data_IF_041171158475
#
_entry.id   IF_041171158475
#
_cell.length_a   1.000
_cell.length_b   1.000
_cell.length_c   1.000
_cell.angle_alpha   90.00
_cell.angle_beta   90.00
_cell.angle_gamma   90.00
#
_symmetry.space_group_name_H-M   'P 1'
#
loop_
_entity.id
_entity.type
_entity.pdbx_description
1 polymer ?
#
# COMPACT_ATOMS: atom_id res chain seq x y z
N UNK A 1 -20.34 42.76 -0.45
CA UNK A 1 -21.04 42.83 -1.08
C UNK A 1 -21.38 40.77 -0.35
N UNK A 2 -22.15 40.36 0.09
CA UNK A 2 -22.47 39.12 0.40
C UNK A 2 -22.77 37.86 -1.00
N UNK A 3 -22.42 38.16 -2.22
CA UNK A 3 -22.30 37.51 -3.41
C UNK A 3 -21.71 36.06 -2.84
N UNK A 4 -21.99 34.98 -2.58
CA UNK A 4 -21.14 33.78 -2.61
C UNK A 4 -20.41 33.75 -4.35
N UNK A 5 -21.42 33.71 -5.24
CA UNK A 5 -20.79 33.49 -6.32
C UNK A 5 -21.64 34.40 -7.34
N UNK A 6 -21.06 34.80 -8.73
CA UNK A 6 -21.70 35.20 -9.50
C UNK A 6 -22.33 34.03 -10.60
N UNK A 7 -23.87 34.24 -10.39
CA UNK A 7 -24.51 33.50 -11.25
C UNK A 7 -24.45 33.33 -12.44
N UNK A 8 -23.95 34.24 -13.03
CA UNK A 8 -24.07 34.28 -14.61
C UNK A 8 -22.46 33.63 -15.40
N UNK A 9 -21.25 33.09 -14.27
CA UNK A 9 -20.19 32.78 -14.32
C UNK A 9 -20.62 30.71 -13.94
N UNK A 10 -21.82 30.53 -13.00
CA UNK A 10 -21.96 29.04 -12.61
C UNK A 10 -22.94 28.69 -13.64
N UNK A 11 -22.47 27.83 -14.47
CA UNK A 11 -22.43 27.25 -15.73
C UNK A 11 -22.61 25.60 -15.34
N UNK A 12 -23.65 25.06 -16.00
CA UNK A 12 -23.48 23.28 -16.51
C UNK A 12 -22.37 22.97 -17.01
N UNK A 13 -21.83 21.52 -16.42
CA UNK A 13 -20.84 21.01 -16.68
C UNK A 13 -21.34 19.92 -18.42
N UNK A 14 -22.68 19.55 -18.04
CA UNK A 14 -23.44 18.96 -18.78
C UNK A 14 -22.36 17.74 -19.69
N UNK A 15 -21.91 16.87 -18.96
CA UNK A 15 -21.08 15.80 -19.25
C UNK A 15 -21.86 14.91 -19.60
N UNK A 16 -22.39 14.21 -20.54
CA UNK A 16 -22.68 12.99 -21.20
C UNK A 16 -21.40 12.12 -21.37
N UNK A 17 -21.70 10.91 -21.06
CA UNK A 17 -20.47 10.04 -21.14
C UNK A 17 -20.92 8.83 -21.36
N UNK A 18 -20.14 7.39 -21.49
CA UNK A 18 -20.70 6.14 -21.72
C UNK A 18 -21.50 4.95 -20.68
N UNK A 19 -21.16 5.95 -19.16
CA UNK A 19 -20.93 5.27 -18.32
C UNK A 19 -21.35 6.18 -17.19
N UNK A 20 -21.94 7.85 -17.46
CA UNK A 20 -22.23 8.41 -16.58
C UNK A 20 -22.86 10.07 -17.26
N UNK A 21 -23.85 10.55 -16.70
CA UNK A 21 -24.38 11.89 -17.35
C UNK A 21 -24.32 12.52 -15.95
N UNK A 22 -23.99 13.82 -16.03
CA UNK A 22 -23.47 14.74 -15.24
C UNK A 22 -24.11 16.18 -15.58
N UNK A 23 -24.94 16.81 -14.98
CA UNK A 23 -25.32 17.86 -15.58
C UNK A 23 -24.72 18.99 -14.77
N UNK A 24 -23.74 19.02 -13.23
CA UNK A 24 -23.42 19.81 -12.19
C UNK A 24 -23.80 21.02 -12.55
N UNK A 25 -22.75 22.24 -12.47
CA UNK A 25 -21.70 22.19 -11.30
C UNK A 25 -21.80 21.73 -9.80
N UNK A 26 -20.46 21.36 -9.78
CA UNK A 26 -20.36 21.29 -8.06
C UNK A 26 -20.80 22.32 -7.45
N UNK A 27 -21.72 22.51 -6.11
CA UNK A 27 -22.00 23.50 -5.69
C UNK A 27 -20.96 24.06 -4.62
N UNK A 28 -19.79 24.39 -4.76
CA UNK A 28 -18.33 24.52 -3.86
C UNK A 28 -17.88 25.45 -4.87
N UNK A 29 -17.06 26.56 -4.46
CA UNK A 29 -16.11 27.40 -5.18
C UNK A 29 -15.00 26.44 -4.87
N UNK A 30 -14.01 26.83 -6.47
CA UNK A 30 -12.72 26.35 -6.03
C UNK A 30 -11.99 26.70 -4.68
N UNK A 31 -11.12 26.11 -4.87
CA UNK A 31 -10.38 26.77 -3.06
C UNK A 31 -9.16 26.88 -3.73
N UNK A 32 -8.76 27.65 -3.94
CA UNK A 32 -7.86 28.46 -4.03
C UNK A 32 -7.26 28.64 -6.31
N UNK A 33 -6.36 28.05 -6.43
CA UNK A 33 -5.98 28.49 -7.79
C UNK A 33 -5.30 26.98 -8.43
N UNK A 34 -5.00 26.39 -7.18
CA UNK A 34 -4.07 24.85 -7.36
C UNK A 34 -5.25 23.72 -7.42
N UNK A 35 -4.71 23.19 -8.48
CA UNK A 35 -5.52 21.79 -8.65
C UNK A 35 -5.26 21.11 -7.29
N UNK A 36 -6.49 19.86 -6.94
CA UNK A 36 -6.53 19.01 -5.75
C UNK A 36 -5.48 18.13 -6.42
N UNK A 37 -4.90 17.42 -5.50
CA UNK A 37 -3.91 16.62 -5.70
C UNK A 37 -4.72 15.31 -5.99
N UNK A 38 -4.87 14.26 -7.30
CA UNK A 38 -5.19 12.93 -7.25
C UNK A 38 -4.80 11.79 -6.79
N UNK A 39 -4.93 11.36 -5.82
CA UNK A 39 -4.47 9.93 -5.47
C UNK A 39 -5.56 8.43 -5.55
N UNK A 40 -4.71 8.07 -6.38
CA UNK A 40 -5.29 6.23 -6.65
C UNK A 40 -4.98 5.19 -5.62
N UNK A 41 -5.94 4.91 -5.20
CA UNK A 41 -5.55 3.28 -4.67
C UNK A 41 -5.48 2.26 -5.25
N UNK A 42 -4.69 1.19 -4.91
CA UNK A 42 -4.32 -0.36 -5.88
C UNK A 42 -3.95 -0.10 -6.90
N UNK A 43 -2.74 -1.25 -7.04
CA UNK A 43 -1.91 -1.32 -8.18
C UNK A 43 -2.16 -2.65 -8.99
N UNK A 44 -3.69 -3.13 -9.35
CA UNK A 44 -4.03 -3.76 -10.46
C UNK A 44 -3.87 -3.18 -11.90
N UNK A 45 -3.59 -4.42 -12.65
CA UNK A 45 -3.48 -3.61 -13.78
C UNK A 45 -4.14 -2.48 -14.64
N UNK A 46 -5.61 -2.49 -14.50
CA UNK A 46 -6.50 -1.52 -14.74
C UNK A 46 -6.57 -0.22 -14.00
N UNK A 47 -6.10 -0.74 -12.72
CA UNK A 47 -5.81 0.31 -11.90
C UNK A 47 -4.51 1.56 -12.06
N UNK A 48 -2.97 0.47 -12.39
CA UNK A 48 -1.85 1.36 -12.83
C UNK A 48 -2.10 2.09 -14.34
N UNK A 49 -2.82 1.62 -15.08
CA UNK A 49 -2.97 1.55 -16.31
C UNK A 49 -4.05 3.57 -16.30
N UNK A 50 -5.42 3.36 -14.66
CA UNK A 50 -6.08 4.36 -14.70
C UNK A 50 -4.68 5.51 -14.19
N UNK A 51 -3.89 4.98 -13.09
CA UNK A 51 -3.27 5.95 -12.28
C UNK A 51 -2.25 6.66 -12.90
N UNK A 52 -1.85 5.90 -14.10
CA UNK A 52 -0.85 6.43 -15.17
C UNK A 52 -1.25 7.57 -16.18
N UNK A 53 -2.29 7.17 -16.31
CA UNK A 53 -3.64 8.60 -16.96
C UNK A 53 -3.64 9.99 -15.80
N UNK A 54 -4.09 9.81 -14.74
CA UNK A 54 -4.69 11.19 -14.21
C UNK A 54 -4.27 11.19 -13.23
N UNK A 55 -3.45 10.52 -12.29
CA UNK A 55 -2.98 10.44 -10.98
C UNK A 55 -1.70 11.00 -10.79
N UNK A 56 -1.62 12.18 -9.69
CA UNK A 56 -0.65 12.91 -9.02
C UNK A 56 0.39 11.96 -8.52
N UNK A 57 -0.36 10.41 -7.55
CA UNK A 57 0.20 9.78 -6.55
C UNK A 57 -0.49 8.22 -6.67
N UNK A 58 0.32 7.57 -6.51
CA UNK A 58 -0.83 6.25 -6.00
C UNK A 58 -0.16 5.26 -4.92
N UNK A 59 -0.92 4.72 -4.15
CA UNK A 59 -1.58 4.40 -3.07
C UNK A 59 -1.16 2.79 -2.96
N UNK A 60 -0.09 2.05 -2.53
CA UNK A 60 0.03 0.70 -2.95
C UNK A 60 0.34 -0.29 -1.78
N UNK A 61 -0.15 -1.50 -1.54
CA UNK A 61 0.58 -2.55 -1.53
C UNK A 61 1.72 -3.04 -1.75
N UNK A 62 3.22 -3.05 -1.38
CA UNK A 62 4.38 -3.53 -2.05
C UNK A 62 5.24 -3.51 -0.65
N UNK A 63 5.00 -5.13 -0.05
CA UNK A 63 5.47 -5.30 1.07
C UNK A 63 7.04 -5.98 0.89
N UNK A 64 7.23 -5.95 -0.17
CA UNK A 64 8.81 -5.59 -0.31
C UNK A 64 9.93 -4.42 -1.30
N UNK A 65 11.28 -4.36 -0.81
CA UNK A 65 11.81 -3.11 -1.54
C UNK A 65 11.35 -3.29 -3.70
N UNK A 66 11.58 -4.61 -4.21
CA UNK A 66 11.67 -5.06 -5.23
C UNK A 66 10.61 -4.59 -5.41
N UNK A 67 9.47 -5.27 -4.86
CA UNK A 67 7.92 -5.26 -5.81
C UNK A 67 7.61 -3.41 -5.80
N UNK A 68 7.84 -2.53 -4.96
CA UNK A 68 7.98 -1.08 -4.98
C UNK A 68 8.53 -0.68 -6.16
N UNK A 69 10.04 -1.26 -6.21
CA UNK A 69 10.77 -0.49 -7.47
C UNK A 69 10.07 -0.92 -8.63
N UNK A 70 9.42 -2.26 -8.59
CA UNK A 70 9.13 -2.39 -10.45
C UNK A 70 7.64 -1.73 -10.45
N UNK A 71 7.18 -2.00 -9.20
CA UNK A 71 5.67 -0.89 -9.75
C UNK A 71 5.87 0.67 -10.25
N UNK A 72 7.09 1.10 -9.75
CA UNK A 72 7.70 2.46 -9.45
C UNK A 72 8.01 2.76 -10.90
N UNK A 73 8.69 1.59 -11.54
CA UNK A 73 9.18 1.78 -13.39
C UNK A 73 8.23 1.07 -14.01
N UNK A 74 7.26 1.02 -13.66
CA UNK A 74 5.64 0.42 -14.55
C UNK A 74 4.86 1.51 -15.01
N UNK A 75 4.52 1.78 -13.61
CA UNK A 75 4.03 3.55 -13.59
C UNK A 75 4.32 4.41 -14.21
N UNK A 76 6.22 5.07 -14.27
CA UNK A 76 6.36 5.99 -15.25
C UNK A 76 6.54 5.57 -16.51
N UNK A 77 6.76 4.30 -16.59
CA UNK A 77 6.62 4.16 -18.30
C UNK A 77 5.27 4.22 -18.91
N UNK A 78 4.15 3.58 -18.17
CA UNK A 78 2.82 3.70 -18.47
C UNK A 78 2.69 5.83 -18.35
N UNK A 79 2.93 6.20 -17.98
CA UNK A 79 2.82 7.85 -18.05
C UNK A 79 3.45 8.13 -18.86
N UNK A 80 4.78 7.76 -19.21
CA UNK A 80 5.61 8.97 -20.24
C UNK A 80 4.89 7.94 -21.90
N UNK A 81 4.12 7.11 -21.82
CA UNK A 81 3.65 6.28 -22.76
C UNK A 81 2.13 7.22 -23.07
N UNK A 82 1.41 7.37 -22.00
CA UNK A 82 0.79 8.60 -22.55
C UNK A 82 0.94 10.31 -22.42
N UNK A 83 2.54 10.36 -22.74
CA UNK A 83 2.54 11.78 -22.87
C UNK A 83 2.52 12.43 -21.45
N UNK A 84 2.54 11.86 -20.35
CA UNK A 84 3.31 12.77 -19.42
C UNK A 84 4.49 12.22 -19.12
N UNK A 85 4.88 13.35 -17.81
CA UNK A 85 6.45 13.10 -17.51
C UNK A 85 6.28 11.87 -16.30
N UNK A 86 7.59 10.89 -16.22
CA UNK A 86 7.84 9.70 -15.17
C UNK A 86 7.43 10.31 -13.85
N UNK A 87 7.72 11.50 -13.74
CA UNK A 87 8.16 11.84 -12.22
C UNK A 87 6.55 12.72 -12.08
N UNK A 88 5.94 13.32 -12.85
CA UNK A 88 3.99 13.40 -12.72
C UNK A 88 3.39 12.19 -11.75
N UNK A 89 4.19 11.27 -11.51
CA UNK A 89 3.33 10.18 -11.11
C UNK A 89 4.22 9.91 -9.58
N UNK A 90 3.73 9.70 -8.21
CA UNK A 90 4.64 9.41 -7.34
C UNK A 90 3.71 7.98 -6.92
N UNK A 91 4.90 7.45 -6.32
CA UNK A 91 4.35 5.94 -5.79
C UNK A 91 4.89 6.11 -3.68
N UNK A 92 3.70 5.67 -3.37
CA UNK A 92 3.52 5.85 -1.71
C UNK A 92 3.22 4.77 -1.29
N UNK A 93 4.08 3.79 -1.02
CA UNK A 93 3.62 2.58 -0.05
C UNK A 93 2.81 2.76 1.04
N UNK A 94 2.16 1.93 1.80
CA UNK A 94 1.76 1.40 2.90
C UNK A 94 2.89 0.90 3.63
N UNK A 95 2.81 2.05 4.75
CA UNK A 95 4.10 1.59 5.55
C UNK A 95 3.42 1.42 6.92
N UNK A 96 3.56 -0.04 7.41
CA UNK A 96 3.20 -0.59 8.74
C UNK A 96 4.34 -0.24 9.95
N UNK A 97 4.42 0.49 10.83
CA UNK A 97 5.46 1.04 11.59
C UNK A 97 5.09 0.29 12.80
N UNK A 98 5.51 -0.18 13.63
CA UNK A 98 5.71 -0.54 15.12
C UNK A 98 7.24 -0.13 15.84
N UNK A 99 7.14 1.35 16.72
CA UNK A 99 8.03 1.83 17.30
C UNK A 99 7.79 1.95 18.64
N UNK A 100 9.28 1.56 18.95
CA UNK A 100 9.67 1.65 20.63
C UNK A 100 10.95 1.80 20.45
N UNK A 101 11.47 2.56 21.69
CA UNK A 101 12.96 2.60 22.08
C UNK A 101 13.86 1.83 21.77
N UNK A 102 13.39 0.62 21.85
CA UNK A 102 13.96 -0.87 22.09
C UNK A 102 13.74 -1.32 20.91
N UNK A 103 14.51 -2.20 20.54
CA UNK A 103 14.02 -3.59 19.13
C UNK A 103 13.04 -4.44 19.80
N UNK A 104 13.50 -4.42 20.83
CA UNK A 104 12.50 -6.05 21.76
C UNK A 104 11.42 -5.56 22.23
N UNK A 105 11.07 -4.13 22.83
CA UNK A 105 10.18 -3.58 23.19
C UNK A 105 8.91 -3.42 21.42
N UNK A 106 9.80 -3.10 20.56
CA UNK A 106 9.14 -2.64 19.17
C UNK A 106 8.58 -4.41 19.10
N UNK A 107 9.39 -4.85 19.11
CA UNK A 107 8.60 -6.74 18.64
C UNK A 107 7.52 -7.22 19.76
N UNK A 108 7.96 -6.77 21.32
CA UNK A 108 6.52 -6.96 21.97
C UNK A 108 5.61 -6.14 21.64
N UNK A 109 5.40 -4.65 21.23
CA UNK A 109 4.48 -4.08 20.73
C UNK A 109 3.64 -4.90 19.48
N UNK A 110 4.42 -5.63 18.52
CA UNK A 110 3.78 -6.04 17.18
C UNK A 110 3.54 -7.70 17.91
N UNK A 111 3.72 -7.86 18.18
CA UNK A 111 3.12 -9.05 18.96
C UNK A 111 1.28 -9.37 19.44
N UNK A 112 1.72 -8.36 20.56
CA UNK A 112 0.80 -7.90 21.36
C UNK A 112 -0.46 -7.49 20.46
N UNK A 113 -0.33 -6.44 19.39
CA UNK A 113 -1.12 -5.45 18.39
C UNK A 113 -1.57 -7.03 17.57
N UNK A 114 -1.16 -8.01 17.42
CA UNK A 114 -1.46 -9.03 16.64
C UNK A 114 -2.06 -9.99 17.15
N UNK A 115 -1.88 -9.94 18.38
CA UNK A 115 -2.31 -11.38 19.27
C UNK A 115 -3.75 -12.04 19.09
N UNK A 116 -4.46 -10.92 18.24
CA UNK A 116 -6.04 -11.05 18.11
C UNK A 116 -6.09 -11.65 16.97
N UNK A 117 -5.36 -11.68 15.99
CA UNK A 117 -5.27 -12.46 14.55
C UNK A 117 -5.07 -14.38 14.83
N UNK A 118 -6.32 -14.48 15.24
CA UNK A 118 -6.29 -16.22 15.09
C UNK A 118 -5.42 -17.07 13.95
N UNK A 119 -4.64 -18.09 14.42
CA UNK A 119 -4.46 -19.13 13.10
C UNK A 119 -5.64 -19.25 12.14
N UNK A 120 -6.84 -19.61 12.54
CA UNK A 120 -7.69 -19.97 11.85
C UNK A 120 -8.14 -18.96 10.51
N UNK A 121 -8.27 -17.25 11.02
CA UNK A 121 -8.18 -16.70 10.27
C UNK A 121 -7.03 -16.46 9.44
N UNK A 122 -5.58 -16.64 9.77
CA UNK A 122 -4.49 -16.64 8.54
C UNK A 122 -4.85 -18.00 7.59
N UNK A 123 -5.17 -18.82 8.32
CA UNK A 123 -5.30 -19.81 7.03
C UNK A 123 -6.55 -19.65 6.13
N UNK A 124 -7.44 -19.42 7.00
CA UNK A 124 -8.49 -18.49 5.59
C UNK A 124 -7.80 -17.59 4.79
N UNK A 125 -6.93 -16.93 4.90
CA UNK A 125 -6.29 -15.97 3.94
C UNK A 125 -5.78 -16.59 3.12
N UNK A 126 -4.54 -17.66 3.79
CA UNK A 126 -3.83 -18.01 2.58
C UNK A 126 -5.02 -19.22 1.69
N UNK A 127 -5.91 -19.66 2.21
CA UNK A 127 -6.83 -20.58 1.05
C UNK A 127 -7.67 -19.94 0.23
N UNK A 128 -8.07 -18.83 0.85
CA UNK A 128 -8.78 -17.30 -0.23
C UNK A 128 -7.94 -17.42 -1.29
N UNK A 129 -6.77 -16.64 -0.74
CA UNK A 129 -5.61 -16.00 -1.99
C UNK A 129 -5.03 -16.70 -2.73
N UNK A 130 -4.93 -17.90 -2.09
CA UNK A 130 -3.86 -18.84 -3.12
C UNK A 130 -4.28 -20.57 -3.55
N UNK A 131 -5.93 -20.28 -3.01
CA UNK A 131 -6.16 -21.95 -2.74
C UNK A 131 -5.58 -23.02 -2.37
N UNK A 132 -4.45 -22.70 -1.47
CA UNK A 132 -3.95 -23.70 -0.69
C UNK A 132 -4.76 -23.87 0.43
N UNK A 133 -5.07 -25.10 0.75
CA UNK A 133 -5.22 -25.75 1.98
C UNK A 133 -3.96 -25.89 3.16
N UNK A 134 -4.21 -25.00 4.27
CA UNK A 134 -2.54 -25.96 5.05
C UNK A 134 -3.49 -26.08 6.28
N UNK A 135 -4.14 -26.01 6.03
CA UNK A 135 -5.22 -26.53 8.20
C UNK A 135 -4.31 -28.07 8.72
N UNK A 136 -4.31 -29.10 7.67
CA UNK A 136 -3.40 -30.54 8.05
C UNK A 136 -1.60 -30.62 7.93
N UNK A 137 -1.23 -28.73 7.97
CA UNK A 137 0.29 -28.96 7.56
C UNK A 137 0.59 -28.57 8.86
N UNK A 138 1.95 -29.45 9.22
CA UNK A 138 3.09 -29.58 10.46
C UNK A 138 3.24 -28.03 10.48
N UNK A 139 3.65 -27.23 11.21
CA UNK A 139 4.33 -25.61 11.69
C UNK A 139 5.48 -25.54 10.64
N UNK A 140 6.77 -26.04 11.02
CA UNK A 140 7.96 -26.43 10.41
C UNK A 140 7.54 -27.08 8.83
N UNK A 141 6.89 -27.02 8.52
CA UNK A 141 7.00 -27.41 6.57
C UNK A 141 7.12 -26.40 5.99
N UNK A 142 7.76 -26.29 4.82
CA UNK A 142 8.41 -25.60 4.18
C UNK A 142 7.00 -25.49 2.92
N UNK A 143 6.17 -24.30 3.09
CA UNK A 143 5.36 -24.42 1.73
C UNK A 143 6.38 -24.00 0.24
N UNK A 144 6.21 -24.82 -0.67
CA UNK A 144 6.59 -24.60 -2.22
C UNK A 144 6.17 -24.19 -3.05
N UNK A 145 7.01 -23.24 -4.12
CA UNK A 145 6.35 -23.19 -4.90
C UNK A 145 5.49 -24.00 -5.98
N UNK A 146 5.87 -25.28 -6.01
CA UNK A 146 5.24 -26.19 -6.35
C UNK A 146 4.30 -26.86 -5.55
N UNK A 147 3.54 -26.68 -4.72
CA UNK A 147 2.23 -26.67 -3.74
C UNK A 147 1.25 -25.83 -4.24
N UNK A 148 1.62 -24.25 -4.72
CA UNK A 148 0.29 -23.44 -5.01
C UNK A 148 -0.23 -24.08 -6.40
N UNK A 149 -1.49 -24.28 -5.60
CA UNK A 149 -2.69 -24.67 -6.98
C UNK A 149 -2.50 -23.62 -7.85
N UNK A 150 -3.37 -23.50 -9.03
CA UNK A 150 -3.89 -22.26 -10.29
C UNK A 150 -4.29 -21.24 -9.37
N UNK A 151 -3.89 -20.36 -10.18
CA UNK A 151 -4.79 -19.17 -9.25
C UNK A 151 -6.10 -19.16 -9.03
N UNK A 152 -6.30 -18.77 -8.04
CA UNK A 152 -8.56 -19.15 -7.93
C UNK A 152 -8.84 -18.11 -8.76
N UNK A 153 -9.92 -18.35 -9.63
CA UNK A 153 -10.54 -17.43 -10.32
C UNK A 153 -11.03 -16.39 -9.72
N UNK A 154 -11.80 -16.36 -8.49
CA UNK A 154 -12.33 -15.35 -7.44
C UNK A 154 -11.34 -14.99 -6.10
N UNK A 155 -10.90 -14.08 -6.13
CA UNK A 155 -10.95 -13.73 -4.94
C UNK A 155 -10.89 -11.83 -4.40
N UNK A 156 -10.78 -11.84 -3.26
CA UNK A 156 -11.02 -10.08 -2.87
C UNK A 156 -10.32 -9.34 -3.13
N UNK A 157 -9.13 -9.49 -3.97
CA UNK A 157 -7.96 -8.59 -4.20
C UNK A 157 -6.88 -9.47 -4.67
N UNK A 158 -6.97 -9.19 -6.67
CA UNK A 158 -6.04 -9.94 -7.39
C UNK A 158 -4.36 -9.73 -7.07
N UNK A 159 -4.61 -8.14 -6.16
CA UNK A 159 -2.85 -7.69 -5.76
C UNK A 159 -2.24 -8.32 -4.82
N UNK A 160 -3.40 -8.65 -3.65
CA UNK A 160 -2.73 -9.35 -2.63
C UNK A 160 -2.52 -10.60 -2.89
N UNK A 161 -3.67 -11.44 -3.51
CA UNK A 161 -2.97 -12.75 -4.06
C UNK A 161 -1.86 -12.98 -4.88
N UNK A 162 -1.41 -11.81 -5.56
CA UNK A 162 -0.57 -12.03 -6.19
C UNK A 162 0.78 -12.06 -5.82
N UNK A 163 0.79 -10.91 -4.42
CA UNK A 163 1.98 -10.34 -3.91
C UNK A 163 2.34 -11.68 -2.65
N UNK A 164 1.32 -12.53 -2.17
CA UNK A 164 1.45 -13.59 -1.21
C UNK A 164 1.88 -14.73 -2.01
N UNK A 165 1.56 -15.08 -3.82
CA UNK A 165 1.74 -16.50 -3.98
C UNK A 165 3.06 -16.02 -4.70
N UNK A 166 3.80 -14.79 -4.80
CA UNK A 166 5.05 -14.27 -5.14
C UNK A 166 5.87 -14.40 -4.41
N UNK A 167 5.72 -14.32 -2.83
CA UNK A 167 6.32 -14.71 -1.99
C UNK A 167 6.67 -15.87 -1.50
N UNK A 168 5.36 -16.48 -1.05
CA UNK A 168 5.99 -18.11 -1.11
C UNK A 168 6.59 -18.73 -2.36
N UNK A 169 6.38 -18.42 -3.70
CA UNK A 169 7.72 -18.88 -5.06
C UNK A 169 8.64 -18.37 -4.38
N UNK A 170 9.17 -17.29 -4.13
CA UNK A 170 10.51 -16.58 -3.74
C UNK A 170 11.07 -17.31 -2.58
N UNK A 171 10.83 -17.22 -1.26
CA UNK A 171 10.84 -17.25 0.35
C UNK A 171 10.57 -19.22 0.45
N UNK A 172 9.69 -19.95 -0.01
CA UNK A 172 9.63 -20.88 0.15
C UNK A 172 9.40 -20.94 1.94
N UNK A 173 8.53 -20.51 2.49
CA UNK A 173 8.77 -20.05 3.94
C UNK A 173 7.67 -21.75 4.58
N UNK A 174 8.13 -21.80 5.86
CA UNK A 174 7.51 -22.45 6.96
C UNK A 174 5.95 -22.33 6.79
N UNK A 175 5.15 -23.18 7.38
CA UNK A 175 3.92 -22.35 7.50
C UNK A 175 3.98 -21.79 8.54
N UNK A 176 4.62 -21.53 10.33
CA UNK A 176 4.34 -20.77 10.61
C UNK A 176 4.85 -19.54 10.65
N UNK A 177 6.13 -19.48 9.94
CA UNK A 177 6.44 -18.30 9.54
C UNK A 177 5.40 -17.70 8.33
N UNK A 178 5.22 -18.19 7.31
CA UNK A 178 4.12 -17.89 6.18
C UNK A 178 2.88 -16.97 7.29
N UNK A 179 2.77 -18.05 8.25
CA UNK A 179 0.80 -17.14 8.70
C UNK A 179 1.01 -16.11 9.49
N UNK A 180 2.46 -15.70 9.83
CA UNK A 180 2.94 -14.58 10.13
C UNK A 180 2.98 -13.55 9.43
N UNK A 181 3.46 -13.41 7.97
CA UNK A 181 3.65 -12.41 7.09
C UNK A 181 2.67 -11.22 6.93
N UNK A 182 3.25 -10.36 6.59
CA UNK A 182 2.30 -9.18 6.30
C UNK A 182 1.52 -9.12 5.38
N UNK A 183 1.05 -10.01 4.35
CA UNK A 183 0.68 -10.61 3.03
C UNK A 183 -0.45 -11.41 3.88
N UNK A 184 -0.38 -11.69 4.92
CA UNK A 184 -1.38 -12.79 5.50
C UNK A 184 -2.06 -12.45 6.72
N UNK A 185 -1.44 -11.42 7.61
CA UNK A 185 -2.03 -10.76 8.62
C UNK A 185 -2.43 -9.65 8.75
N UNK A 186 -1.89 -9.00 7.45
CA UNK A 186 -2.48 -7.80 7.43
C UNK A 186 -2.72 -7.28 5.82
N UNK A 187 -2.88 -5.91 5.40
CA UNK A 187 -2.66 -5.63 3.77
C UNK A 187 -1.55 -5.70 2.85
N UNK A 188 -0.17 -6.38 3.74
CA UNK A 188 0.82 -6.45 2.51
C UNK A 188 1.78 -5.08 2.54
N UNK A 189 1.33 -4.10 3.21
CA UNK A 189 2.12 -3.50 3.28
C UNK A 189 3.75 -3.44 4.23
N UNK A 190 4.44 -2.89 3.30
CA UNK A 190 5.84 -2.55 3.99
C UNK A 190 5.87 -2.53 5.53
N UNK A 191 6.55 -3.65 6.25
CA UNK A 191 6.49 -3.72 7.53
C UNK A 191 8.19 -3.49 7.80
N UNK A 192 7.85 -2.41 9.29
CA UNK A 192 9.15 -1.88 10.27
C UNK A 192 9.08 -2.34 11.45
N UNK A 193 9.54 -3.01 12.26
CA UNK A 193 9.58 -3.13 13.50
C UNK A 193 10.77 -2.93 14.45
N UNK A 194 10.56 -1.63 15.21
CA UNK A 194 12.27 -1.54 15.42
C UNK A 194 12.01 0.01 15.85
N UNK A 195 13.37 0.68 16.13
CA UNK A 195 13.23 1.68 16.94
C UNK A 195 13.47 3.01 15.60
N UNK A 196 12.84 4.14 16.03
CA UNK A 196 12.80 5.31 15.22
C UNK A 196 14.22 5.33 13.74
N UNK A 197 15.98 5.25 14.83
CA UNK A 197 16.77 5.31 13.65
C UNK A 197 16.69 3.80 12.76
N UNK A 198 16.22 2.91 12.92
CA UNK A 198 16.02 1.44 12.19
C UNK A 198 14.96 1.95 11.43
N UNK A 199 14.00 2.57 11.51
CA UNK A 199 12.83 3.24 10.32
C UNK A 199 13.03 4.29 9.67
N UNK A 200 13.93 5.39 10.00
CA UNK A 200 15.23 6.32 9.22
C UNK A 200 15.74 5.34 8.26
N UNK A 201 16.75 4.77 8.83
CA UNK A 201 17.34 4.01 7.79
C UNK A 201 16.81 2.84 6.87
N UNK A 202 15.98 2.50 7.00
CA UNK A 202 15.03 1.74 5.93
C UNK A 202 14.63 2.35 5.21
N UNK A 203 14.02 3.53 5.53
CA UNK A 203 12.64 4.88 4.56
C UNK A 203 14.24 5.10 3.46
N UNK A 204 15.07 5.39 3.91
CA UNK A 204 16.29 6.19 3.34
C UNK A 204 17.06 5.07 2.57
N UNK A 205 16.81 4.07 2.84
CA UNK A 205 17.62 2.78 1.98
C UNK A 205 16.37 2.53 0.64
N UNK A 206 15.22 2.37 0.94
CA UNK A 206 14.38 2.35 -0.23
C UNK A 206 14.28 3.74 -1.07
N UNK A 207 13.85 4.61 -0.63
CA UNK A 207 14.35 6.14 -1.34
C UNK A 207 15.58 6.17 -2.12
N UNK A 208 16.55 6.27 -1.29
CA UNK A 208 17.76 5.74 -2.25
C UNK A 208 18.02 4.87 -3.48
N UNK A 209 17.23 3.47 -3.25
CA UNK A 209 17.15 2.14 -4.13
C UNK A 209 15.80 2.66 -5.43
N UNK A 210 15.57 4.13 -5.42
CA UNK A 210 14.73 4.60 -6.05
C UNK A 210 12.99 3.51 -5.97
N UNK A 211 12.90 3.18 -5.08
CA UNK A 211 11.93 2.80 -4.85
C UNK A 211 10.51 2.81 -4.61
N UNK A 212 10.80 4.73 -4.23
CA UNK A 212 9.41 4.85 -3.77
C UNK A 212 9.83 6.26 -3.62
N UNK A 213 8.53 7.23 -3.82
CA UNK A 213 8.57 8.84 -3.84
C UNK A 213 8.26 9.31 -2.76
N UNK A 214 7.53 8.58 -1.39
CA UNK A 214 6.92 8.80 0.03
C UNK A 214 6.40 7.71 0.48
N UNK A 215 6.01 7.61 1.41
CA UNK A 215 4.52 6.53 2.11
C UNK A 215 3.79 7.22 2.64
N UNK A 216 2.67 6.28 2.70
CA UNK A 216 1.49 6.18 3.77
C UNK A 216 1.98 5.63 4.68
N UNK A 217 1.91 6.59 5.95
CA UNK A 217 2.30 5.88 7.49
C UNK A 217 1.20 5.17 8.19
N UNK A 218 1.33 3.76 8.59
CA UNK A 218 0.58 3.35 9.80
C UNK A 218 1.11 3.23 10.55
N UNK A 219 1.08 3.93 11.73
CA UNK A 219 1.53 3.98 12.83
C UNK A 219 0.95 2.38 13.97
N UNK A 220 1.42 1.72 14.27
CA UNK A 220 0.73 0.62 14.76
C UNK A 220 1.06 0.10 16.41
N UNK A 221 -0.14 0.11 16.87
CA UNK A 221 0.41 -0.64 18.63
C UNK A 221 0.20 0.39 19.85
N UNK A 222 0.57 2.07 19.90
CA UNK A 222 0.02 3.10 20.68
C UNK A 222 0.57 4.09 20.39
N UNK A 223 -0.17 5.22 21.26
CA UNK A 223 0.15 6.30 20.74
C UNK A 223 1.55 7.04 21.05
N UNK A 224 2.58 6.30 21.69
CA UNK A 224 4.17 5.90 22.09
C UNK A 224 4.73 5.91 20.85
N UNK A 225 4.31 5.18 19.44
CA UNK A 225 4.67 5.07 18.43
C UNK A 225 4.43 5.93 17.70
N UNK A 226 3.16 6.31 17.77
CA UNK A 226 2.73 7.59 17.29
C UNK A 226 3.83 8.92 17.32
N UNK A 227 4.28 9.13 18.34
CA UNK A 227 4.67 10.15 19.00
C UNK A 227 6.41 9.83 18.77
N UNK A 228 6.81 8.66 18.54
CA UNK A 228 8.55 8.53 17.96
C UNK A 228 8.37 8.46 16.55
N UNK A 229 7.13 8.45 15.78
CA UNK A 229 7.23 8.96 14.33
C UNK A 229 7.28 10.21 14.23
N UNK A 230 6.48 11.01 14.83
CA UNK A 230 6.39 12.51 14.83
C UNK A 230 7.40 13.21 14.97
N UNK A 231 8.31 12.71 16.17
CA UNK A 231 9.18 13.65 16.92
C UNK A 231 10.30 12.92 16.68
N UNK A 232 10.39 11.92 16.33
CA UNK A 232 11.88 11.34 15.92
C UNK A 232 12.28 10.86 14.44
N UNK A 233 10.93 10.45 13.62
CA UNK A 233 11.33 9.40 12.06
C UNK A 233 11.19 11.07 11.66
N UNK A 234 10.30 11.67 11.02
CA UNK A 234 9.72 12.90 10.04
C UNK A 234 10.45 13.46 10.17
N UNK A 235 11.58 14.57 11.71
CA UNK A 235 11.75 15.36 11.10
C UNK A 235 13.40 14.73 11.14
N UNK A 236 14.29 13.57 11.09
CA UNK A 236 14.91 12.84 10.52
C UNK A 236 15.05 12.53 9.21
N UNK A 237 14.01 12.60 8.27
CA UNK A 237 14.07 12.16 7.08
C UNK A 237 13.76 13.51 6.26
N UNK A 238 13.69 15.14 6.60
CA UNK A 238 13.61 16.17 6.46
C UNK A 238 14.96 16.66 6.21
N UNK A 239 16.29 15.82 6.83
CA UNK A 239 17.91 16.08 6.58
C UNK A 239 18.20 16.26 5.15
#
# INVERSE_FOLDING_TARGET
SGLFADAELVKPVDHEGSFFNVKGPLNLPRFGKTRIPLVQAGASGAGRDFASSVADAIFASTPDKAAAADLRADLRKRAEQRGRKGDDIRVLPGLSLYLAPTRAEAEELFAETNARVSRDRCLATVLEMTGLDLCDWPAKRQVKATDLPPPPETVRSRTHSQLLRRMIERDEPAVEDLLCRPEVIGSAHWLVVGTPSYAVAQIKDWAAAGAIDGFVAFPGGSLDAVRLLLEQVVPALGD
#
